data_IF_320196579047
#
_entry.id   IF_320196579047
#
_cell.length_a   1.000
_cell.length_b   1.000
_cell.length_c   1.000
_cell.angle_alpha   90.00
_cell.angle_beta   90.00
_cell.angle_gamma   90.00
#
_symmetry.space_group_name_H-M   'P 1'
#
loop_
_entity.id
_entity.type
_entity.pdbx_description
1 polymer ?
#
# COMPACT_ATOMS: atom_id res chain seq x y z
N UNK A 1 1.81 -10.95 21.89
CA UNK A 1 1.67 -8.89 21.25
C UNK A 1 1.24 -8.96 19.65
N UNK A 2 0.66 -8.42 19.50
CA UNK A 2 -0.24 -8.43 18.16
C UNK A 2 0.75 -7.76 17.49
N UNK A 3 1.36 -8.97 16.10
CA UNK A 3 2.07 -7.98 15.24
C UNK A 3 1.20 -7.01 14.29
N UNK A 4 1.36 -5.96 14.42
CA UNK A 4 0.85 -4.85 13.42
C UNK A 4 1.16 -4.86 12.08
N UNK A 5 0.10 -5.20 11.13
CA UNK A 5 0.73 -5.56 9.56
C UNK A 5 0.46 -3.63 8.81
N UNK A 6 1.23 -3.26 8.31
CA UNK A 6 0.79 -2.06 7.74
C UNK A 6 0.96 -1.97 6.18
N UNK A 7 -0.70 -2.35 6.03
CA UNK A 7 -1.18 -2.13 4.49
C UNK A 7 -1.19 -0.90 3.96
N UNK A 8 -0.18 -0.74 2.93
CA UNK A 8 -0.38 0.48 2.22
C UNK A 8 -0.80 0.32 0.70
N UNK A 9 -2.06 0.82 -0.07
CA UNK A 9 -2.80 0.88 -0.87
C UNK A 9 -2.35 2.03 -1.65
N UNK A 10 -1.47 2.15 -3.01
CA UNK A 10 -0.85 2.52 -3.67
C UNK A 10 -1.59 3.30 -4.44
N UNK A 11 -2.02 4.54 -4.84
CA UNK A 11 -2.82 5.26 -5.66
C UNK A 11 -1.80 5.94 -6.59
N UNK A 12 -1.91 5.40 -7.59
CA UNK A 12 -0.90 5.67 -8.49
C UNK A 12 -0.92 7.16 -9.31
N UNK A 13 0.42 8.01 -9.59
CA UNK A 13 0.17 8.77 -10.51
C UNK A 13 -0.97 9.47 -11.27
N UNK A 14 -1.67 8.59 -12.20
CA UNK A 14 -2.69 9.20 -13.33
C UNK A 14 -3.71 9.01 -12.50
N UNK A 15 -3.78 8.52 -11.25
CA UNK A 15 -5.06 8.33 -10.38
C UNK A 15 -5.18 9.67 -9.48
N UNK A 16 -6.41 10.48 -9.41
CA UNK A 16 -6.55 11.50 -8.41
C UNK A 16 -7.02 11.26 -7.20
N UNK A 17 -7.32 9.89 -7.13
CA UNK A 17 -8.00 9.10 -5.84
C UNK A 17 -8.58 7.91 -5.94
N UNK A 18 -8.55 7.49 -4.61
CA UNK A 18 -8.76 6.61 -4.22
C UNK A 18 -10.18 5.61 -4.96
N UNK A 19 -11.11 6.66 -5.37
CA UNK A 19 -11.67 6.63 -6.34
C UNK A 19 -11.79 6.08 -7.48
N UNK A 20 -10.65 6.41 -8.26
CA UNK A 20 -9.79 6.63 -9.84
C UNK A 20 -9.12 4.74 -9.52
N UNK A 21 -9.41 4.47 -8.50
CA UNK A 21 -8.65 3.35 -7.92
C UNK A 21 -9.22 2.41 -9.06
N UNK A 22 -8.83 1.11 -9.57
CA UNK A 22 -9.94 -0.59 -10.10
C UNK A 22 -10.62 -0.78 -8.75
N UNK A 23 -11.59 -1.58 -8.92
CA UNK A 23 -12.48 -2.15 -8.33
C UNK A 23 -11.71 -3.08 -7.31
N UNK A 24 -11.27 -3.57 -7.92
CA UNK A 24 -10.24 -5.14 -6.72
C UNK A 24 -9.55 -4.68 -5.92
N UNK A 25 -8.92 -3.09 -5.86
CA UNK A 25 -8.47 -2.65 -4.89
C UNK A 25 -8.87 -1.96 -4.01
N UNK A 26 -10.08 -0.99 -4.15
CA UNK A 26 -11.07 -1.18 -3.47
C UNK A 26 -11.77 -2.01 -2.69
N UNK A 27 -12.30 -3.35 -3.35
CA UNK A 27 -12.36 -4.55 -2.61
C UNK A 27 -11.19 -5.17 -1.70
N UNK A 28 -10.67 -4.87 -1.60
CA UNK A 28 -8.90 -5.83 -1.35
C UNK A 28 -9.01 -4.55 0.29
N UNK A 29 -9.33 -3.34 0.12
CA UNK A 29 -8.98 -2.50 1.31
C UNK A 29 -10.49 -2.30 1.98
N UNK A 30 -11.78 -2.52 1.38
CA UNK A 30 -12.71 -2.99 2.51
C UNK A 30 -12.96 -4.38 3.02
N UNK A 31 -11.90 -5.66 2.28
CA UNK A 31 -11.94 -6.40 3.10
C UNK A 31 -10.93 -6.30 4.32
N UNK A 32 -9.87 -5.38 4.12
CA UNK A 32 -9.10 -4.95 5.37
C UNK A 32 -9.88 -4.42 6.80
N UNK A 33 -10.64 -3.78 5.92
CA UNK A 33 -11.24 -2.86 7.28
C UNK A 33 -12.21 -3.40 8.51
N UNK A 34 -12.28 -4.72 8.34
CA UNK A 34 -13.25 -5.00 9.30
C UNK A 34 -11.85 -5.95 10.23
N UNK A 35 -10.85 -5.75 10.20
CA UNK A 35 -9.05 -5.99 10.64
C UNK A 35 -8.65 -4.83 11.22
N UNK A 36 -8.88 -3.71 10.28
CA UNK A 36 -8.36 -2.60 11.03
C UNK A 36 -8.30 -2.01 12.48
N UNK A 37 -7.26 -2.28 13.16
CA UNK A 37 -6.89 -2.19 14.96
C UNK A 37 -7.02 -3.15 15.33
N UNK A 38 -7.34 -4.73 15.01
CA UNK A 38 -6.95 -5.86 15.47
C UNK A 38 -5.79 -6.35 15.09
N UNK A 39 -4.40 -5.37 14.80
CA UNK A 39 -3.15 -5.47 14.17
C UNK A 39 -3.05 -5.92 12.86
N UNK A 40 -4.04 -4.69 11.91
CA UNK A 40 -3.72 -4.56 10.34
C UNK A 40 -4.09 -3.12 10.44
N UNK A 41 -3.51 -2.54 9.96
CA UNK A 41 -3.46 -0.97 9.46
C UNK A 41 -3.42 -0.65 7.68
N UNK A 42 -4.76 -0.38 7.57
CA UNK A 42 -4.87 -0.42 6.44
C UNK A 42 -4.98 0.79 5.78
N UNK A 43 -4.35 1.42 4.65
CA UNK A 43 -4.38 3.15 4.43
C UNK A 43 -4.15 3.27 3.05
N UNK A 44 -4.70 4.05 2.34
CA UNK A 44 -4.23 4.81 1.02
C UNK A 44 -2.84 5.81 1.18
N UNK A 45 -2.30 5.92 0.30
CA UNK A 45 -1.05 6.67 -0.13
C UNK A 45 -0.67 6.93 -1.49
N UNK A 46 -0.73 8.56 -1.97
CA UNK A 46 -0.33 8.41 -2.93
C UNK A 46 0.82 8.20 -3.40
N UNK A 47 1.19 7.72 -4.62
CA UNK A 47 2.94 7.44 -5.06
C UNK A 47 3.34 9.25 -5.37
N UNK A 48 2.68 10.41 -5.79
CA UNK A 48 3.42 11.87 -5.45
C UNK A 48 3.49 12.01 -4.31
N UNK A 49 3.33 11.78 -3.24
CA UNK A 49 3.54 12.22 -2.14
C UNK A 49 4.13 11.05 -1.46
N UNK A 50 4.56 9.75 -1.61
CA UNK A 50 5.01 8.49 -0.97
C UNK A 50 6.65 8.82 -0.88
N UNK A 51 7.19 9.63 -0.16
CA UNK A 51 8.42 9.90 0.30
C UNK A 51 8.96 8.33 1.31
N UNK A 52 8.25 7.51 1.65
CA UNK A 52 8.47 7.20 2.94
C UNK A 52 9.27 5.39 2.44
N UNK A 53 9.84 5.43 1.86
CA UNK A 53 10.04 4.04 1.56
C UNK A 53 11.86 3.52 2.18
N UNK A 54 12.15 4.41 3.08
CA UNK A 54 13.61 4.40 4.21
C UNK A 54 13.22 3.50 5.26
N UNK A 55 12.22 3.85 5.75
CA UNK A 55 11.72 3.20 6.83
C UNK A 55 10.99 1.72 6.55
N UNK A 56 10.81 1.18 5.63
CA UNK A 56 10.21 -0.02 5.05
C UNK A 56 10.91 -1.31 6.30
N UNK A 57 9.87 -1.89 6.74
CA UNK A 57 9.91 -3.07 7.42
C UNK A 57 9.32 -4.36 6.95
N UNK A 58 9.49 -5.17 7.63
CA UNK A 58 9.12 -7.16 6.96
C UNK A 58 7.45 -6.93 7.11
N UNK A 59 6.94 -5.75 7.98
CA UNK A 59 5.85 -5.74 7.99
C UNK A 59 4.87 -4.53 7.26
N UNK A 60 5.72 -4.02 6.09
CA UNK A 60 4.72 -3.32 5.39
C UNK A 60 4.55 -3.79 4.19
N UNK A 61 3.70 -4.21 3.62
CA UNK A 61 2.53 -4.28 2.62
C UNK A 61 2.35 -3.59 1.81
N UNK A 62 2.55 -3.75 0.80
CA UNK A 62 2.19 -2.42 -0.64
C UNK A 62 1.28 -3.24 -1.63
N UNK A 63 0.06 -2.48 -1.77
CA UNK A 63 -0.56 -2.76 -2.53
C UNK A 63 -0.91 -1.74 -3.55
N UNK A 64 -0.38 -2.60 -4.91
CA UNK A 64 -0.55 -1.94 -6.23
C UNK A 64 -1.68 -2.12 -7.42
N UNK A 65 -1.96 -0.85 -8.25
CA UNK A 65 -2.90 -1.46 -9.44
C UNK A 65 -1.94 -2.19 -10.01
N UNK A 66 -1.17 -1.72 -10.66
CA UNK A 66 -0.35 -2.38 -11.38
C UNK A 66 0.99 -2.58 -11.10
N UNK A 67 1.84 -3.57 -11.50
CA UNK A 67 3.73 -3.70 -11.41
C UNK A 67 4.25 -3.18 -11.85
N UNK A 68 4.12 -1.51 -12.33
CA UNK A 68 5.20 -0.96 -13.38
C UNK A 68 4.94 0.43 -12.81
N UNK A 69 6.08 1.31 -13.27
CA UNK A 69 6.45 2.83 -12.72
C UNK A 69 7.43 2.79 -11.58
N UNK A 70 8.05 3.66 -10.70
CA UNK A 70 9.10 4.10 -10.21
C UNK A 70 9.14 3.57 -9.10
N UNK A 71 7.59 3.49 -8.35
CA UNK A 71 7.08 3.28 -7.03
C UNK A 71 7.30 1.96 -6.96
N UNK A 72 6.71 0.95 -8.16
CA UNK A 72 7.04 -0.28 -7.63
C UNK A 72 8.74 -0.89 -8.09
N UNK A 73 9.48 0.03 -9.21
CA UNK A 73 10.92 -0.17 -9.29
C UNK A 73 11.48 -0.17 -8.03
N UNK A 74 10.78 0.75 -7.32
CA UNK A 74 11.74 0.91 -5.77
C UNK A 74 10.97 0.13 -4.75
N UNK A 75 10.15 -0.51 -4.49
CA UNK A 75 9.90 -1.43 -3.75
C UNK A 75 10.57 -2.69 -3.97
N UNK A 76 10.66 -2.98 -5.61
CA UNK A 76 11.71 -3.69 -5.69
C UNK A 76 13.11 -3.84 -5.79
N UNK A 77 13.61 -2.66 -5.73
CA UNK A 77 14.83 -2.95 -5.29
C UNK A 77 14.96 -2.32 -3.57
N UNK A 78 14.18 -2.32 -2.66
CA UNK A 78 13.95 -2.85 -1.44
C UNK A 78 13.75 -3.71 -1.37
N UNK A 79 15.22 -4.61 -1.03
CA UNK A 79 15.11 -6.21 -1.02
C UNK A 79 14.45 -5.65 0.89
N UNK A 80 13.84 -6.08 1.19
CA UNK A 80 12.81 -6.67 2.27
C UNK A 80 13.63 -8.08 2.75
N UNK A 81 14.83 -7.89 3.37
CA UNK A 81 16.36 -9.18 3.25
C UNK A 81 15.32 -9.18 5.21
#
# INVERSE_FOLDING_TARGET
MSEEINVRFVIPKECVSEDDCCEEMKLAFTACEPHIGGGLQARWVHEKNFTEFNNLTKKDVFVLSQFDGEIFQKLKATKCL
#
